data_IF_278515829498
#
_entry.id   IF_278515829498
#
_cell.length_a   1.000
_cell.length_b   1.000
_cell.length_c   1.000
_cell.angle_alpha   90.00
_cell.angle_beta   90.00
_cell.angle_gamma   90.00
#
_symmetry.space_group_name_H-M   'P 1'
#
loop_
_entity.id
_entity.type
_entity.pdbx_description
1 polymer ?
#
# COMPACT_ATOMS: atom_id res chain seq x y z
N UNK A 1 -46.16 15.61 26.35
CA UNK A 1 -45.74 16.39 25.25
C UNK A 1 -44.08 16.96 24.80
N UNK A 2 -43.82 16.17 25.83
CA UNK A 2 -42.74 17.04 25.98
C UNK A 2 -41.32 15.69 26.13
N UNK A 3 -41.81 14.50 25.85
CA UNK A 3 -40.61 13.25 25.60
C UNK A 3 -40.71 12.94 24.12
N UNK A 4 -40.99 13.07 22.85
CA UNK A 4 -40.91 12.84 22.10
C UNK A 4 -39.87 13.54 20.88
N UNK A 5 -39.83 15.35 21.72
CA UNK A 5 -39.03 16.04 20.77
C UNK A 5 -37.46 16.10 21.17
N UNK A 6 -37.22 14.77 21.89
CA UNK A 6 -35.83 14.99 22.56
C UNK A 6 -35.11 13.72 22.08
N UNK A 7 -35.99 12.67 21.10
CA UNK A 7 -35.40 11.23 20.55
C UNK A 7 -34.90 11.67 18.73
N UNK A 8 -35.94 12.70 18.53
CA UNK A 8 -35.31 13.14 17.32
C UNK A 8 -34.22 14.10 17.22
N UNK A 9 -34.04 14.94 18.35
CA UNK A 9 -32.83 15.69 18.36
C UNK A 9 -31.31 14.66 18.39
N UNK A 10 -31.70 13.41 18.88
CA UNK A 10 -30.15 12.49 19.38
C UNK A 10 -30.27 11.66 17.72
N UNK A 11 -30.93 11.44 17.12
CA UNK A 11 -31.64 10.68 15.78
C UNK A 11 -30.31 11.26 14.70
N UNK A 12 -30.75 13.15 14.83
CA UNK A 12 -30.24 13.76 13.90
C UNK A 12 -28.18 14.11 14.19
N UNK A 13 -27.71 13.91 15.03
CA UNK A 13 -26.42 14.10 15.13
C UNK A 13 -25.95 12.65 14.73
N UNK A 14 -26.32 11.43 14.63
CA UNK A 14 -25.25 10.76 13.86
C UNK A 14 -25.33 10.32 12.43
N UNK A 15 -25.82 11.63 11.38
CA UNK A 15 -25.53 11.24 10.20
C UNK A 15 -24.74 12.03 8.89
N UNK A 16 -23.61 12.20 10.12
CA UNK A 16 -22.35 13.10 9.22
C UNK A 16 -21.32 12.12 9.82
N UNK A 17 -21.44 10.24 9.65
CA UNK A 17 -20.20 10.02 9.63
C UNK A 17 -19.89 9.96 8.38
N UNK A 18 -19.40 10.82 7.45
CA UNK A 18 -18.68 11.31 6.22
C UNK A 18 -18.00 9.63 6.02
N UNK A 19 -18.71 9.13 4.76
CA UNK A 19 -17.18 8.22 4.52
C UNK A 19 -16.36 8.59 3.64
N UNK A 20 -15.61 9.69 4.68
CA UNK A 20 -14.16 9.89 3.95
C UNK A 20 -13.40 8.73 3.28
N UNK A 21 -13.46 8.45 2.05
CA UNK A 21 -12.99 7.04 1.14
C UNK A 21 -11.58 7.41 1.78
N UNK A 22 -11.16 6.23 2.46
CA UNK A 22 -9.84 6.31 2.57
C UNK A 22 -9.06 6.03 1.89
N UNK A 23 -8.69 7.55 1.45
CA UNK A 23 -7.35 7.10 0.24
C UNK A 23 -6.63 7.85 0.35
N UNK A 24 -5.48 8.02 0.02
CA UNK A 24 -4.34 8.98 0.13
C UNK A 24 -4.61 10.43 -0.29
N UNK A 25 -4.23 10.98 0.52
CA UNK A 25 -4.21 12.51 0.24
C UNK A 25 -2.86 12.59 -0.62
N UNK A 26 -3.32 13.93 -1.25
CA UNK A 26 -2.51 14.33 -2.07
C UNK A 26 -0.72 14.94 -1.82
N UNK A 27 -0.49 14.96 -0.98
CA UNK A 27 0.78 14.89 -0.82
C UNK A 27 1.52 13.61 -0.49
N UNK A 28 0.71 12.33 -0.03
CA UNK A 28 1.16 11.34 -0.10
C UNK A 28 1.46 10.74 -1.92
N UNK A 29 0.20 11.30 -2.71
CA UNK A 29 0.31 10.71 -3.84
C UNK A 29 1.62 11.23 -4.63
N UNK A 30 1.71 12.73 -4.33
CA UNK A 30 2.89 13.56 -4.69
C UNK A 30 4.27 12.96 -4.32
N UNK A 31 4.43 12.41 -2.86
CA UNK A 31 5.73 11.64 -2.47
C UNK A 31 5.93 10.59 -2.90
N UNK A 32 5.02 9.42 -3.24
CA UNK A 32 4.74 8.27 -3.72
C UNK A 32 5.60 8.58 -5.43
N UNK A 33 4.49 9.15 -5.62
CA UNK A 33 5.05 9.91 -7.86
C UNK A 33 6.79 9.98 -7.54
N UNK A 34 7.22 10.95 -6.59
CA UNK A 34 8.17 11.06 -6.15
C UNK A 34 9.42 9.99 -6.33
N UNK A 35 9.20 9.35 -5.13
CA UNK A 35 10.17 8.06 -5.21
C UNK A 35 10.13 7.02 -6.19
N UNK A 36 8.90 6.72 -6.62
CA UNK A 36 8.80 6.00 -8.12
C UNK A 36 9.37 6.99 -8.95
N UNK A 37 9.42 7.72 -9.48
CA UNK A 37 10.22 8.75 -10.56
C UNK A 37 11.88 8.28 -10.04
N UNK A 38 12.32 8.52 -8.77
CA UNK A 38 14.05 8.14 -8.22
C UNK A 38 14.10 6.98 -8.83
N UNK A 39 12.93 5.96 -8.05
CA UNK A 39 13.10 4.38 -8.40
C UNK A 39 13.31 4.03 -10.10
N UNK A 40 12.60 4.46 -10.58
CA UNK A 40 12.64 4.34 -12.21
C UNK A 40 13.96 4.54 -12.40
N UNK A 41 14.64 5.80 -12.40
CA UNK A 41 15.88 6.44 -12.77
C UNK A 41 17.11 5.64 -11.89
N UNK A 42 16.85 5.15 -11.03
CA UNK A 42 17.98 4.22 -10.25
C UNK A 42 18.10 2.70 -11.17
N UNK A 43 17.15 2.64 -11.25
CA UNK A 43 17.25 0.41 -11.65
C UNK A 43 17.26 0.92 -13.25
N UNK A 44 16.73 2.24 -13.98
CA UNK A 44 17.07 2.11 -15.75
C UNK A 44 16.05 1.37 -16.18
N UNK A 45 14.60 1.45 -15.78
CA UNK A 45 13.44 1.38 -15.98
C UNK A 45 12.61 2.15 -16.93
N UNK A 46 11.69 1.63 -17.79
CA UNK A 46 10.91 2.87 -18.02
C UNK A 46 9.77 3.17 -17.74
N UNK A 47 9.07 4.08 -17.67
CA UNK A 47 7.51 4.57 -16.90
C UNK A 47 6.56 3.69 -17.20
N UNK A 48 6.75 3.17 -18.11
CA UNK A 48 5.74 2.45 -18.54
C UNK A 48 5.75 0.70 -18.00
N UNK A 49 7.02 0.28 -17.61
CA UNK A 49 7.54 -0.81 -16.69
C UNK A 49 6.61 -0.47 -15.44
N UNK A 50 7.09 0.65 -15.29
CA UNK A 50 6.72 1.19 -13.46
C UNK A 50 4.84 1.00 -13.34
N UNK A 51 4.59 1.41 -14.31
CA UNK A 51 2.78 1.63 -14.39
C UNK A 51 2.72 0.19 -14.58
N UNK A 52 3.30 -0.91 -15.72
CA UNK A 52 2.47 -1.76 -15.44
C UNK A 52 2.67 -2.57 -14.03
N UNK A 53 3.72 -2.73 -13.58
CA UNK A 53 3.31 -3.03 -12.21
C UNK A 53 2.58 -2.76 -11.54
N UNK A 54 2.42 -1.23 -11.15
CA UNK A 54 1.59 -0.39 -10.29
C UNK A 54 0.10 -1.13 -10.58
N UNK A 55 -0.44 -1.02 -11.71
CA UNK A 55 -1.46 -1.74 -12.26
C UNK A 55 -2.17 -2.82 -11.66
N UNK A 56 -0.69 -3.96 -11.30
CA UNK A 56 -1.06 -5.30 -11.18
C UNK A 56 -0.68 -6.29 -12.24
N UNK A 57 -0.01 -5.72 -13.67
CA UNK A 57 1.37 -6.67 -14.17
C UNK A 57 2.01 -6.87 -14.23
N UNK A 58 2.38 -8.27 -13.28
CA UNK A 58 3.61 -9.10 -12.92
C UNK A 58 3.72 -9.81 -14.03
N UNK A 59 3.93 -9.69 -15.76
CA UNK A 59 4.17 -10.29 -16.52
C UNK A 59 5.61 -10.12 -17.13
N UNK A 60 6.27 -9.15 -16.47
CA UNK A 60 7.14 -8.55 -16.97
C UNK A 60 8.63 -9.56 -16.47
N UNK A 61 9.52 -10.11 -17.26
CA UNK A 61 10.49 -10.84 -16.57
C UNK A 61 11.50 -10.29 -16.30
N UNK A 62 11.65 -8.66 -16.69
CA UNK A 62 12.98 -8.04 -16.33
C UNK A 62 13.07 -7.61 -14.60
N UNK A 63 14.48 -8.59 -14.46
CA UNK A 63 14.95 -8.30 -12.81
C UNK A 63 15.01 -6.82 -12.69
N UNK A 64 15.38 -6.24 -13.67
CA UNK A 64 14.96 -4.10 -12.83
C UNK A 64 13.66 -3.53 -12.64
N UNK A 65 12.62 -4.77 -13.02
CA UNK A 65 11.43 -4.25 -12.62
C UNK A 65 11.31 -4.88 -11.04
N UNK A 66 11.52 -6.04 -10.56
CA UNK A 66 11.95 -6.28 -9.45
C UNK A 66 12.91 -5.68 -8.41
N UNK A 67 14.15 -4.88 -9.26
CA UNK A 67 14.53 -3.77 -8.24
C UNK A 67 13.91 -2.71 -7.69
N UNK A 68 13.18 -2.45 -8.98
CA UNK A 68 12.37 -0.93 -8.56
C UNK A 68 11.42 -1.27 -7.93
N UNK A 69 10.31 -2.62 -7.59
CA UNK A 69 9.72 -2.83 -6.18
C UNK A 69 10.76 -2.63 -5.14
N UNK A 70 11.66 -3.05 -5.07
CA UNK A 70 12.37 -3.15 -3.60
C UNK A 70 12.65 -1.48 -3.49
N UNK A 71 13.52 -0.70 -4.47
CA UNK A 71 13.73 0.68 -4.80
C UNK A 71 12.27 1.41 -4.02
N UNK A 72 11.04 0.98 -4.31
CA UNK A 72 10.00 1.53 -3.99
C UNK A 72 9.70 1.90 -2.66
N UNK A 73 9.28 0.21 -2.09
CA UNK A 73 9.40 -0.33 -0.83
C UNK A 73 10.11 -0.05 0.65
N UNK A 74 11.94 0.35 -0.15
CA UNK A 74 12.84 0.86 0.61
C UNK A 74 12.73 2.07 0.55
N UNK A 75 12.39 2.90 0.35
CA UNK A 75 12.22 4.49 0.04
C UNK A 75 10.77 4.54 0.69
N UNK A 76 9.74 4.00 0.56
CA UNK A 76 8.59 4.26 1.53
C UNK A 76 8.86 3.64 3.25
N UNK A 77 9.63 2.94 3.98
CA UNK A 77 10.62 2.70 4.56
C UNK A 77 9.76 1.28 5.34
N UNK A 78 8.72 0.53 4.15
CA UNK A 78 8.24 -0.70 4.80
C UNK A 78 8.99 -1.76 4.68
N UNK A 79 10.22 -1.60 3.43
CA UNK A 79 11.22 -2.76 3.54
C UNK A 79 12.60 -2.35 3.58
N UNK A 80 13.53 -3.00 4.43
CA UNK A 80 15.02 -2.69 4.30
C UNK A 80 15.69 -3.86 4.13
N UNK A 81 16.71 -3.83 3.32
CA UNK A 81 17.26 -5.07 2.61
C UNK A 81 16.61 -6.25 2.73
N UNK A 82 15.34 -6.36 1.84
CA UNK A 82 14.68 -7.17 1.33
C UNK A 82 13.90 -7.54 2.36
N UNK A 83 13.96 -7.14 3.66
CA UNK A 83 13.43 -7.56 5.05
C UNK A 83 11.91 -6.24 5.03
N UNK A 84 10.74 -7.16 4.97
CA UNK A 84 9.57 -6.11 5.81
C UNK A 84 9.24 -5.92 6.61
N UNK A 85 9.37 -4.59 7.02
CA UNK A 85 8.62 -4.05 8.50
C UNK A 85 7.24 -4.06 9.17
N UNK A 86 6.67 -5.14 9.37
CA UNK A 86 5.16 -5.27 10.04
C UNK A 86 4.51 -3.96 10.58
N UNK A 87 5.39 -3.25 11.61
CA UNK A 87 4.65 -2.33 12.13
C UNK A 87 4.55 -1.46 10.91
N UNK A 88 5.26 -0.81 10.48
CA UNK A 88 5.45 0.13 9.25
C UNK A 88 4.07 0.15 8.63
N UNK A 89 4.17 -0.80 7.68
CA UNK A 89 3.47 -1.77 7.45
C UNK A 89 1.94 -1.15 7.52
N UNK A 90 1.43 -1.97 8.74
CA UNK A 90 0.41 -1.76 9.66
C UNK A 90 0.04 -0.55 9.40
N UNK A 91 1.25 0.77 10.50
CA UNK A 91 1.27 2.14 10.46
C UNK A 91 0.61 2.83 9.35
N UNK A 92 0.76 2.92 7.74
CA UNK A 92 0.77 3.25 6.43
C UNK A 92 -0.82 3.19 6.20
N UNK A 93 -0.16 1.63 5.78
CA UNK A 93 -1.81 0.51 4.95
C UNK A 93 -2.98 0.83 6.36
N UNK A 94 -2.78 0.89 7.52
CA UNK A 94 -4.32 0.08 8.25
C UNK A 94 -5.20 1.19 8.32
N UNK A 95 -4.94 2.73 8.16
CA UNK A 95 -5.70 3.86 7.72
C UNK A 95 -6.29 3.98 6.28
N UNK A 96 -5.64 3.10 5.17
CA UNK A 96 -6.37 3.10 3.68
C UNK A 96 -7.56 2.19 3.85
N UNK A 97 -6.29 0.29 4.01
CA UNK A 97 -6.97 -0.78 3.65
C UNK A 97 -7.73 -1.42 4.18
N UNK A 98 -7.27 -0.54 5.61
CA UNK A 98 -8.11 -1.82 7.75
C UNK A 98 -7.03 -2.09 7.98
N UNK A 99 -6.89 -1.61 9.44
CA UNK A 99 -5.91 -2.63 9.78
C UNK A 99 -6.46 -3.93 9.89
N UNK A 100 -7.55 -4.49 10.23
CA UNK A 100 -7.42 -6.12 9.93
C UNK A 100 -7.42 -6.62 9.07
N UNK A 101 -7.83 -6.09 7.79
CA UNK A 101 -7.01 -6.70 6.51
C UNK A 101 -5.74 -6.55 6.47
N UNK A 102 -5.13 -5.65 6.77
CA UNK A 102 -3.61 -5.42 7.04
C UNK A 102 -3.02 -6.90 7.31
N UNK A 103 -3.32 -7.00 8.96
CA UNK A 103 -2.70 -7.79 9.57
C UNK A 103 -3.06 -9.54 8.95
N UNK A 104 -4.46 -9.62 8.28
CA UNK A 104 -4.21 -10.67 7.11
C UNK A 104 -3.53 -10.67 6.28
N UNK A 105 -3.37 -9.91 5.65
CA UNK A 105 -2.34 -9.93 4.72
C UNK A 105 -1.01 -10.14 4.84
N UNK A 106 -0.55 -9.55 6.38
CA UNK A 106 0.76 -9.67 6.85
C UNK A 106 0.66 -10.97 7.28
N UNK A 107 0.08 -12.25 7.79
CA UNK A 107 -0.03 -13.38 8.19
C UNK A 107 -0.06 -14.28 7.11
N UNK A 108 -0.36 -13.78 6.07
CA UNK A 108 -0.38 -14.96 4.47
C UNK A 108 1.23 -14.33 3.81
N UNK A 109 1.40 -12.74 3.91
CA UNK A 109 2.70 -12.31 2.97
C UNK A 109 4.16 -12.41 3.53
N UNK A 110 3.93 -11.67 4.47
CA UNK A 110 5.56 -10.79 5.30
C UNK A 110 6.71 -12.60 5.31
N UNK A 111 6.00 -13.73 5.05
CA UNK A 111 7.19 -14.70 5.26
C UNK A 111 7.64 -15.20 3.89
N UNK A 112 7.32 -14.13 2.81
CA UNK A 112 7.58 -14.44 1.32
C UNK A 112 8.97 -14.40 1.27
N UNK A 113 9.93 -14.95 0.84
CA UNK A 113 11.34 -15.00 0.40
C UNK A 113 11.53 -15.54 -1.07
N UNK A 114 12.49 -14.32 -1.56
CA UNK A 114 13.17 -14.64 -3.19
C UNK A 114 14.44 -15.28 -2.86
N UNK A 115 14.91 -15.14 -4.23
CA UNK A 115 16.03 -15.69 -4.60
C UNK A 115 17.16 -14.78 -3.53
N UNK A 116 16.89 -13.48 -4.48
CA UNK A 116 17.64 -12.49 -3.84
C UNK A 116 16.11 -11.24 -3.26
N UNK A 117 17.15 -9.53 -2.90
CA UNK A 117 16.24 -8.80 -2.14
C UNK A 117 15.03 -7.96 -2.99
N UNK A 118 15.25 -7.95 -4.40
CA UNK A 118 14.51 -7.66 -5.31
C UNK A 118 13.35 -8.25 -5.46
N UNK A 119 14.04 -10.01 -6.11
CA UNK A 119 13.11 -11.16 -6.04
C UNK A 119 11.69 -11.37 -4.92
N UNK A 120 12.49 -10.98 -3.83
CA UNK A 120 11.99 -10.64 -2.11
C UNK A 120 10.85 -9.83 -1.88
N UNK A 121 11.54 -8.73 -2.11
CA UNK A 121 10.19 -7.52 -2.45
C UNK A 121 9.33 -7.04 -3.30
N UNK A 122 9.94 -8.17 -4.39
CA UNK A 122 9.03 -7.67 -5.87
C UNK A 122 7.81 -9.40 -5.42
N UNK A 123 8.29 -9.93 -4.44
CA UNK A 123 7.07 -11.35 -4.54
C UNK A 123 6.10 -11.08 -3.38
N UNK A 124 6.55 -9.59 -2.46
CA UNK A 124 5.94 -9.22 -1.42
C UNK A 124 4.94 -8.09 -2.20
N UNK A 125 5.22 -7.35 -2.88
CA UNK A 125 4.33 -6.68 -3.56
C UNK A 125 3.20 -7.08 -4.55
N UNK A 126 3.71 -8.29 -5.24
CA UNK A 126 2.45 -9.15 -5.25
C UNK A 126 1.66 -9.69 -4.89
N UNK A 127 2.12 -10.21 -3.89
CA UNK A 127 1.14 -10.79 -2.91
C UNK A 127 0.56 -9.57 -2.00
N UNK A 128 0.90 -9.09 -1.38
CA UNK A 128 -0.23 -7.67 -1.09
C UNK A 128 -0.75 -7.16 -2.02
N UNK A 129 -1.01 -7.32 -3.14
CA UNK A 129 -1.26 -6.53 -4.39
C UNK A 129 -2.67 -7.81 -4.57
N UNK A 130 -2.82 -8.41 -4.91
CA UNK A 130 -3.39 -9.79 -4.85
C UNK A 130 -4.51 -10.17 -3.75
N UNK A 131 -3.78 -10.21 -2.71
CA UNK A 131 -4.57 -9.73 -1.53
C UNK A 131 -5.57 -8.27 -1.20
N UNK A 132 -5.30 -7.42 -1.88
CA UNK A 132 -6.33 -6.22 -1.88
C UNK A 132 -5.58 -5.26 -0.56
N UNK A 133 -4.17 -5.20 -0.10
CA UNK A 133 -3.60 -4.56 0.81
C UNK A 133 -1.91 -3.94 -0.25
N UNK A 134 -2.43 -3.17 -1.00
CA UNK A 134 -1.28 -2.88 -2.38
C UNK A 134 -0.97 -1.36 -1.37
N UNK A 135 0.33 -1.35 -1.76
CA UNK A 135 1.66 -0.43 -1.70
C UNK A 135 1.11 1.15 -1.83
#
# INVERSE_FOLDING_TARGET
TISIMKVFFVFAALAALSLASAGLTDSQKAEAKQRAKACVKQEGITKEQAIALRSGNFADSDPKVKCFANCFLEQTGLVANGQIKPDVVLAKLGPIAGEANVKEVQAKCDSTKGADKCDTSYLLYKCYYENHAQF
#
